data_IF_708957949045
#
_entry.id   IF_708957949045
#
_cell.length_a   1.000
_cell.length_b   1.000
_cell.length_c   1.000
_cell.angle_alpha   90.00
_cell.angle_beta   90.00
_cell.angle_gamma   90.00
#
_symmetry.space_group_name_H-M   'P 1'
#
loop_
_entity.id
_entity.type
_entity.pdbx_description
1 polymer ?
#
# COMPACT_ATOMS: atom_id res chain seq x y z
N UNK A 1 -25.97 0.29 1.83
CA UNK A 1 -25.15 0.16 2.44
C UNK A 1 -24.39 1.28 3.10
N UNK A 2 -23.96 1.76 4.29
CA UNK A 2 -23.80 3.02 4.68
C UNK A 2 -22.10 3.22 4.25
N UNK A 3 -22.38 4.39 3.89
CA UNK A 3 -20.75 5.14 3.30
C UNK A 3 -19.45 4.23 3.95
N UNK A 4 -19.92 4.39 5.94
CA UNK A 4 -18.91 3.76 6.72
C UNK A 4 -18.83 2.33 6.44
N UNK A 5 -19.67 1.46 6.22
CA UNK A 5 -19.05 0.29 5.68
C UNK A 5 -18.75 0.00 4.39
N UNK A 6 -18.65 0.99 3.47
CA UNK A 6 -17.96 1.31 2.18
C UNK A 6 -16.76 1.47 1.82
N UNK A 7 -16.39 2.32 2.87
CA UNK A 7 -15.11 2.62 2.71
C UNK A 7 -14.38 1.87 3.75
N UNK A 8 -14.93 1.32 5.26
CA UNK A 8 -14.12 -0.30 5.85
C UNK A 8 -13.79 -1.03 5.04
N UNK A 9 -14.83 -1.45 4.57
CA UNK A 9 -14.68 -2.46 3.22
C UNK A 9 -13.30 -2.38 2.29
N UNK A 10 -13.35 -1.24 1.52
CA UNK A 10 -12.54 -0.56 0.71
C UNK A 10 -11.25 -0.71 1.41
N UNK A 11 -10.96 -0.14 2.59
CA UNK A 11 -9.44 -0.34 3.61
C UNK A 11 -9.42 -1.73 3.44
N UNK A 12 -10.37 -2.71 4.29
CA UNK A 12 -9.86 -3.89 4.32
C UNK A 12 -9.32 -4.69 3.09
N UNK A 13 -10.14 -4.42 1.97
CA UNK A 13 -9.58 -5.08 0.77
C UNK A 13 -8.21 -4.47 0.58
N UNK A 14 -7.88 -3.36 0.35
CA UNK A 14 -6.44 -2.50 -0.05
C UNK A 14 -5.61 -3.37 1.39
N UNK A 15 -6.01 -3.20 2.29
CA UNK A 15 -4.92 -4.14 3.62
C UNK A 15 -4.32 -5.80 3.47
N UNK A 16 -5.18 -6.25 3.12
CA UNK A 16 -5.45 -7.86 2.48
C UNK A 16 -4.67 -7.83 1.17
N UNK A 17 -4.87 -6.72 0.25
CA UNK A 17 -4.38 -6.81 -1.30
C UNK A 17 -2.12 -6.39 -1.01
N UNK A 18 -2.06 -5.38 0.32
CA UNK A 18 -1.15 -5.17 0.18
C UNK A 18 -0.31 -6.18 0.88
N UNK A 19 -0.74 -7.03 1.73
CA UNK A 19 -0.27 -8.17 2.56
C UNK A 19 0.33 -9.20 1.42
N UNK A 20 -0.74 -9.83 0.67
CA UNK A 20 -0.78 -10.88 -0.64
C UNK A 20 0.46 -10.17 -1.29
N UNK A 21 0.31 -8.80 -1.73
CA UNK A 21 1.57 -8.34 -2.60
C UNK A 21 2.58 -8.59 -2.08
N UNK A 22 2.89 -7.79 -0.86
CA UNK A 22 4.43 -8.17 0.01
C UNK A 22 4.88 -9.35 0.43
N UNK A 23 4.10 -10.62 0.25
CA UNK A 23 4.01 -11.81 0.96
C UNK A 23 5.03 -12.73 -0.60
N UNK A 24 4.30 -12.46 -1.73
CA UNK A 24 4.57 -12.96 -3.40
C UNK A 24 5.61 -12.51 -3.70
N UNK A 25 5.78 -11.23 -2.80
CA UNK A 25 7.13 -10.09 -3.82
C UNK A 25 8.12 -10.79 -2.56
N UNK A 26 7.95 -11.35 -1.85
CA UNK A 26 9.49 -11.33 -0.39
C UNK A 26 9.88 -13.05 -1.32
N UNK A 27 8.60 -13.92 -1.31
CA UNK A 27 8.72 -15.02 -2.17
C UNK A 27 9.92 -14.93 -3.42
N UNK A 28 9.48 -14.05 -4.31
CA UNK A 28 9.97 -13.63 -5.55
C UNK A 28 11.61 -13.42 -4.99
N UNK A 29 11.40 -12.57 -4.48
CA UNK A 29 12.85 -12.35 -4.18
C UNK A 29 13.49 -13.19 -3.25
N UNK A 30 13.12 -13.82 -2.27
CA UNK A 30 13.59 -15.10 -1.90
C UNK A 30 13.94 -16.16 -2.48
N UNK A 31 13.54 -16.78 -3.51
CA UNK A 31 13.56 -17.51 -4.59
C UNK A 31 14.43 -17.35 -5.59
N UNK A 32 15.20 -16.60 -5.24
CA UNK A 32 16.14 -15.80 -6.33
C UNK A 32 15.42 -15.28 -7.68
N UNK A 33 16.62 -14.44 -8.22
CA UNK A 33 15.74 -13.44 -8.65
C UNK A 33 15.80 -13.97 -10.83
N UNK A 34 14.85 -15.03 -10.61
CA UNK A 34 14.44 -15.66 -11.81
C UNK A 34 13.93 -14.46 -13.08
N UNK A 35 14.39 -13.62 -13.13
CA UNK A 35 14.69 -12.51 -13.95
C UNK A 35 14.73 -11.06 -14.56
N UNK A 36 16.79 -11.13 -14.87
CA UNK A 36 16.81 -10.11 -15.45
C UNK A 36 18.40 -10.61 -16.22
N UNK A 37 18.05 -11.91 -17.19
CA UNK A 37 19.03 -12.13 -17.73
C UNK A 37 18.20 -13.01 -18.92
N UNK A 38 17.37 -12.13 -19.52
CA UNK A 38 16.93 -13.30 -20.84
C UNK A 38 16.35 -14.44 -21.01
N UNK A 39 15.92 -14.97 -19.91
CA UNK A 39 15.34 -16.54 -20.05
C UNK A 39 16.68 -18.23 -19.96
N UNK A 40 17.58 -17.49 -19.55
CA UNK A 40 18.96 -18.27 -19.20
C UNK A 40 19.02 -18.88 -17.92
N UNK A 41 18.30 -18.19 -16.71
CA UNK A 41 18.40 -18.76 -15.92
C UNK A 41 17.92 -20.29 -15.18
N UNK A 42 18.69 -21.59 -15.30
CA UNK A 42 18.38 -22.40 -15.01
C UNK A 42 17.38 -22.67 -13.28
N UNK A 43 17.30 -21.66 -12.83
CA UNK A 43 16.51 -21.56 -11.92
C UNK A 43 15.30 -21.65 -11.70
N UNK A 44 15.08 -21.14 -13.17
CA UNK A 44 13.20 -20.14 -13.58
C UNK A 44 12.59 -21.54 -12.87
N UNK A 45 12.44 -22.18 -12.78
CA UNK A 45 11.60 -23.47 -12.09
C UNK A 45 11.65 -23.58 -10.52
N UNK A 46 12.47 -22.41 -9.48
CA UNK A 46 12.08 -22.97 -8.01
C UNK A 46 10.81 -22.80 -7.91
N UNK A 47 10.30 -24.36 -7.25
CA UNK A 47 8.61 -24.13 -7.09
C UNK A 47 9.02 -23.42 -5.39
N UNK A 48 8.56 -23.15 -4.83
CA UNK A 48 8.39 -22.60 -3.51
C UNK A 48 7.11 -22.40 -3.13
N UNK A 49 6.84 -23.58 -2.23
CA UNK A 49 5.89 -23.91 -1.43
C UNK A 49 4.85 -24.96 -2.44
N UNK A 50 5.29 -25.66 -3.13
CA UNK A 50 4.94 -26.49 -3.99
C UNK A 50 4.42 -25.89 -5.51
N UNK A 51 4.13 -24.46 -5.88
CA UNK A 51 3.67 -23.46 -6.79
C UNK A 51 5.01 -23.34 -7.10
N UNK A 52 4.88 -23.24 -9.08
CA UNK A 52 5.88 -22.78 -9.74
C UNK A 52 5.80 -20.84 -9.45
N UNK A 53 7.57 -20.20 -9.84
CA UNK A 53 7.34 -19.15 -9.65
C UNK A 53 6.95 -18.37 -10.73
N UNK A 54 6.09 -18.64 -11.78
CA UNK A 54 5.22 -18.23 -12.87
C UNK A 54 3.89 -17.96 -11.58
N UNK A 55 3.71 -19.23 -11.42
CA UNK A 55 2.17 -18.87 -10.39
C UNK A 55 2.48 -17.44 -9.28
N UNK A 56 3.93 -17.54 -8.98
CA UNK A 56 3.82 -16.21 -7.72
C UNK A 56 3.72 -15.38 -8.28
N UNK A 57 5.00 -15.20 -9.70
CA UNK A 57 4.36 -13.63 -10.42
C UNK A 57 2.85 -13.43 -11.11
N UNK A 58 2.38 -14.53 -11.49
CA UNK A 58 0.92 -13.66 -11.96
C UNK A 58 0.31 -13.36 -10.43
N UNK A 59 0.11 -13.95 -9.83
CA UNK A 59 -0.48 -13.65 -8.41
C UNK A 59 -0.05 -12.11 -7.80
N UNK A 60 1.57 -11.97 -7.83
CA UNK A 60 2.00 -10.63 -7.31
C UNK A 60 1.29 -9.82 -8.59
N UNK A 61 1.57 -9.52 -9.55
CA UNK A 61 1.10 -8.96 -10.26
C UNK A 61 -0.56 -8.66 -10.33
N UNK A 62 -0.91 -9.83 -10.48
CA UNK A 62 -3.02 -10.00 -9.97
C UNK A 62 -3.30 -8.40 -8.96
N UNK A 63 -2.63 -9.05 -8.22
CA UNK A 63 -2.98 -8.91 -6.47
C UNK A 63 -2.48 -7.01 -6.21
N UNK A 64 -1.43 -7.04 -6.85
CA UNK A 64 -0.68 -5.68 -7.15
C UNK A 64 -1.70 -4.66 -7.84
N UNK A 65 -2.04 -5.54 -8.41
CA UNK A 65 -3.03 -4.44 -9.92
C UNK A 65 -4.69 -3.43 -8.80
N UNK A 66 -5.05 -4.93 -7.94
CA UNK A 66 -6.24 -4.44 -7.37
C UNK A 66 -5.61 -3.80 -6.04
N UNK A 67 -4.22 -3.97 -5.58
CA UNK A 67 -3.73 -2.89 -4.82
C UNK A 67 -3.73 -1.37 -4.80
N UNK A 68 -3.48 -0.93 -6.51
CA UNK A 68 -2.99 -0.22 -6.75
C UNK A 68 -4.81 0.92 -7.32
N UNK A 69 -5.40 -0.29 -7.49
CA UNK A 69 -7.13 0.62 -7.83
C UNK A 69 -7.37 0.92 -6.76
N UNK A 70 -7.60 -0.01 -5.97
CA UNK A 70 -7.92 0.00 -4.13
C UNK A 70 -7.52 1.48 -4.03
N UNK A 71 -6.11 1.72 -3.42
CA UNK A 71 -5.39 2.84 -2.90
C UNK A 71 -5.82 4.26 -4.25
N UNK A 72 -5.86 4.27 -5.61
CA UNK A 72 -6.50 5.37 -6.18
C UNK A 72 -7.94 5.25 -5.32
N UNK A 73 -8.60 4.62 -5.07
CA UNK A 73 -10.29 4.45 -4.57
C UNK A 73 -10.13 5.58 -3.26
N UNK A 74 -9.58 4.34 -2.34
CA UNK A 74 -9.56 5.58 -0.81
C UNK A 74 -8.61 6.75 -1.34
N UNK A 75 -7.59 7.28 -2.10
CA UNK A 75 -7.64 8.44 -2.19
C UNK A 75 -8.44 9.52 -2.26
N UNK A 76 -8.89 9.08 -3.45
CA UNK A 76 -10.82 9.75 -4.09
C UNK A 76 -11.57 10.06 -2.94
N UNK A 77 -11.83 8.81 -2.02
CA UNK A 77 -12.73 9.18 -0.78
C UNK A 77 -12.45 9.82 -0.05
N UNK A 78 -11.07 9.60 -0.09
CA UNK A 78 -10.73 10.05 1.63
C UNK A 78 -9.78 11.83 1.29
N UNK A 79 -10.41 12.43 -0.29
CA UNK A 79 -9.18 13.42 -0.25
C UNK A 79 -9.54 14.44 0.65
N UNK A 80 -10.93 14.75 0.86
CA UNK A 80 -11.17 15.87 1.96
C UNK A 80 -10.35 16.01 2.90
N UNK A 81 -10.43 14.65 3.67
CA UNK A 81 -9.32 14.24 4.87
C UNK A 81 -7.53 14.57 4.52
N UNK A 82 -7.37 14.31 3.50
CA UNK A 82 -5.71 14.41 3.16
C UNK A 82 -5.70 15.68 2.36
N UNK A 83 -6.24 16.57 2.10
CA UNK A 83 -6.50 18.17 1.93
C UNK A 83 -5.75 18.73 3.18
N UNK A 84 -7.09 18.40 4.05
CA UNK A 84 -6.74 18.86 5.65
C UNK A 84 -5.89 18.55 6.22
N UNK A 85 -5.24 17.12 6.32
CA UNK A 85 -3.90 17.22 6.92
C UNK A 85 -2.92 17.59 6.54
N UNK A 86 -2.51 17.78 5.31
CA UNK A 86 -1.54 18.57 4.56
C UNK A 86 -1.70 19.85 5.08
N UNK A 87 -2.55 20.66 4.77
CA UNK A 87 -2.54 21.78 5.04
C UNK A 87 -2.19 22.03 6.98
N UNK A 88 -2.56 20.95 7.93
CA UNK A 88 -2.27 21.33 9.23
C UNK A 88 -0.81 21.02 9.48
N UNK A 89 -0.03 20.05 8.80
CA UNK A 89 1.20 19.63 8.80
C UNK A 89 1.80 20.67 8.06
N UNK A 90 1.15 21.25 7.37
CA UNK A 90 1.95 22.76 6.50
C UNK A 90 1.70 24.20 7.22
N UNK A 91 1.11 23.80 8.06
CA UNK A 91 0.67 25.28 9.27
C UNK A 91 2.01 24.91 10.26
N UNK A 92 2.96 26.52 9.90
CA UNK A 92 3.82 26.82 10.59
C UNK A 92 3.03 26.63 12.15
N UNK A 93 3.73 26.06 12.87
CA UNK A 93 3.47 26.42 14.72
C UNK A 93 3.21 27.66 14.97
N UNK A 94 2.35 28.78 14.71
CA UNK A 94 2.27 30.08 15.35
C UNK A 94 2.47 30.14 16.27
N UNK A 95 3.71 30.66 17.24
CA UNK A 95 4.22 31.04 18.52
C UNK A 95 2.99 31.81 18.90
N UNK A 96 2.14 30.67 19.76
CA UNK A 96 0.83 31.29 20.55
C UNK A 96 1.80 31.93 21.53
N UNK A 97 2.47 33.41 21.13
CA UNK A 97 2.83 34.20 22.58
C UNK A 97 1.27 34.41 23.08
N UNK A 98 1.51 33.64 24.53
CA UNK A 98 0.50 33.74 25.68
C UNK A 98 0.31 35.16 26.38
N UNK A 99 -0.48 35.97 26.08
CA UNK A 99 -0.24 37.16 26.30
C UNK A 99 -0.60 37.33 27.93
N UNK A 100 0.11 36.96 29.04
CA UNK A 100 -0.07 36.31 29.93
C UNK A 100 -0.88 37.78 30.40
N UNK A 101 -1.82 37.88 30.94
CA UNK A 101 -2.67 38.85 31.76
C UNK A 101 -2.30 39.21 32.91
N UNK A 102 -1.27 39.91 33.05
CA UNK A 102 -0.50 40.52 34.35
C UNK A 102 -2.08 41.43 35.06
N UNK A 103 -2.82 40.45 36.30
CA UNK A 103 -3.51 41.16 36.64
C UNK A 103 -3.21 42.20 37.91
N UNK A 104 -3.75 43.04 38.42
CA UNK A 104 -3.02 44.43 38.69
C UNK A 104 -2.27 44.43 39.92
#
# INVERSE_FOLDING_TARGET
MSKARLNYALDLVIAIAFILSTASGLVLWLAGSGGYQGGRNPNFNTAFLGLSQHTWSDLHVWVSLVLVLGVVMHFALHWNWVVCMTRRLLKPVGHRTQKTYSIP
#
